data_IF_868099838216
#
_entry.id   IF_868099838216
#
_cell.length_a   1.000
_cell.length_b   1.000
_cell.length_c   1.000
_cell.angle_alpha   90.00
_cell.angle_beta   90.00
_cell.angle_gamma   90.00
#
_symmetry.space_group_name_H-M   'P 1'
#
loop_
_entity.id
_entity.type
_entity.pdbx_description
1 polymer ?
#
# COMPACT_ATOMS: atom_id res chain seq x y z
N UNK A 1 24.04 -30.90 15.42
CA UNK A 1 22.61 -30.23 15.39
C UNK A 1 23.49 -29.34 13.92
N UNK A 2 22.90 -29.10 12.95
CA UNK A 2 23.36 -28.73 11.82
C UNK A 2 23.27 -27.10 11.53
N UNK A 3 23.96 -25.70 12.27
CA UNK A 3 23.97 -24.40 11.77
C UNK A 3 23.30 -24.62 10.65
N UNK A 4 22.19 -24.11 10.11
CA UNK A 4 21.89 -23.80 8.37
C UNK A 4 22.13 -22.30 8.69
N UNK A 5 23.37 -22.52 7.73
CA UNK A 5 23.61 -20.83 7.14
C UNK A 5 22.37 -20.45 6.11
N UNK A 6 22.22 -19.22 6.45
CA UNK A 6 21.05 -18.40 5.60
C UNK A 6 21.94 -17.72 4.82
N UNK A 7 21.50 -17.39 3.59
CA UNK A 7 21.87 -16.01 2.82
C UNK A 7 20.61 -15.36 2.44
N UNK A 8 21.20 -13.68 2.55
CA UNK A 8 20.01 -12.81 2.43
C UNK A 8 19.90 -12.49 1.08
N UNK A 9 18.77 -12.80 0.95
CA UNK A 9 17.96 -12.65 -0.59
C UNK A 9 18.21 -11.07 -1.45
N UNK A 10 19.20 -10.34 -0.74
CA UNK A 10 19.58 -8.97 -1.66
C UNK A 10 20.61 -8.95 -1.57
N UNK A 11 21.86 -9.20 -0.96
CA UNK A 11 22.97 -9.20 -0.79
C UNK A 11 23.80 -10.15 -0.92
N UNK A 12 23.24 -11.57 -0.73
CA UNK A 12 23.63 -12.83 -0.76
C UNK A 12 24.80 -13.38 0.47
N UNK A 13 24.95 -12.32 1.33
CA UNK A 13 25.69 -12.30 2.63
C UNK A 13 25.06 -13.20 3.66
N UNK A 14 26.01 -14.32 3.95
CA UNK A 14 25.87 -15.37 4.56
C UNK A 14 25.16 -14.44 6.24
N UNK A 15 24.24 -15.02 7.54
CA UNK A 15 24.20 -14.80 8.46
C UNK A 15 23.67 -15.81 9.39
N UNK A 16 22.81 -15.65 10.48
CA UNK A 16 22.30 -16.46 11.42
C UNK A 16 20.84 -16.37 11.43
N UNK A 17 19.87 -17.04 12.11
CA UNK A 17 18.81 -16.97 12.08
C UNK A 17 18.49 -15.97 14.06
N UNK A 18 17.46 -15.12 14.37
CA UNK A 18 17.36 -14.65 15.46
C UNK A 18 17.53 -15.78 16.24
N UNK A 19 17.21 -17.29 16.14
CA UNK A 19 16.87 -17.82 17.65
C UNK A 19 18.35 -18.37 18.05
N UNK A 20 19.57 -17.69 16.69
CA UNK A 20 20.75 -18.58 17.69
C UNK A 20 21.48 -17.88 16.96
N UNK A 21 21.94 -16.60 17.41
CA UNK A 21 23.30 -15.16 17.27
C UNK A 21 24.29 -16.53 17.28
N UNK A 22 24.91 -16.09 16.11
CA UNK A 22 26.62 -16.72 15.91
C UNK A 22 27.20 -15.55 16.02
N UNK A 23 28.69 -14.87 17.08
CA UNK A 23 28.99 -14.25 17.20
C UNK A 23 29.67 -13.38 15.88
N UNK A 24 29.40 -12.32 15.36
CA UNK A 24 30.18 -11.70 14.07
C UNK A 24 29.43 -12.30 12.86
N UNK A 25 28.28 -12.80 12.63
CA UNK A 25 27.33 -12.87 11.88
C UNK A 25 25.93 -11.87 11.68
N UNK A 26 25.60 -11.26 10.98
CA UNK A 26 24.32 -10.28 10.58
C UNK A 26 23.08 -11.50 11.29
N UNK A 27 22.18 -10.75 12.29
CA UNK A 27 20.79 -11.83 12.31
C UNK A 27 19.88 -11.62 10.87
N UNK A 28 19.72 -12.44 10.25
CA UNK A 28 18.66 -12.85 9.03
C UNK A 28 17.10 -12.69 9.63
N UNK A 29 16.24 -11.72 8.97
CA UNK A 29 15.14 -11.74 9.23
C UNK A 29 14.09 -12.41 8.35
N UNK A 30 13.34 -13.13 8.46
CA UNK A 30 12.15 -13.85 7.47
C UNK A 30 11.19 -13.23 7.14
N UNK A 31 10.81 -12.52 5.92
CA UNK A 31 9.76 -11.49 5.64
C UNK A 31 8.60 -12.87 5.25
N UNK A 32 7.66 -11.62 5.13
CA UNK A 32 6.17 -12.73 4.92
C UNK A 32 5.98 -13.42 3.63
N UNK A 33 7.01 -13.11 2.90
CA UNK A 33 6.75 -14.32 1.13
C UNK A 33 7.77 -15.31 1.85
N UNK A 34 8.63 -15.31 3.02
CA UNK A 34 9.37 -16.72 2.86
C UNK A 34 11.04 -16.42 2.76
N UNK A 35 11.44 -15.03 1.88
CA UNK A 35 12.55 -14.65 1.70
C UNK A 35 13.42 -13.90 3.16
N UNK A 36 14.77 -13.96 2.95
CA UNK A 36 15.37 -13.64 4.07
C UNK A 36 16.39 -12.86 4.38
N UNK A 37 16.19 -11.71 4.63
CA UNK A 37 17.38 -10.56 4.80
C UNK A 37 17.91 -10.20 5.83
N UNK A 38 19.61 -9.44 5.73
CA UNK A 38 19.82 -8.78 6.89
C UNK A 38 19.13 -7.28 7.27
N UNK A 39 19.65 -6.93 8.34
CA UNK A 39 19.36 -5.63 8.78
C UNK A 39 19.54 -4.83 7.88
N UNK A 40 20.89 -4.13 7.48
CA UNK A 40 21.66 -3.47 6.38
C UNK A 40 20.35 -3.45 4.80
N UNK A 41 19.96 -4.68 4.48
CA UNK A 41 19.62 -4.58 3.18
C UNK A 41 18.10 -4.47 3.81
N UNK A 42 17.66 -4.44 4.66
CA UNK A 42 15.76 -3.97 5.09
C UNK A 42 15.86 -2.59 5.02
N UNK A 43 17.01 -1.69 6.13
CA UNK A 43 16.95 -0.46 5.77
C UNK A 43 17.32 0.39 4.71
N UNK A 44 18.03 -0.29 3.73
CA UNK A 44 18.84 0.12 2.64
C UNK A 44 17.35 -0.06 1.75
N UNK A 45 16.65 -0.73 1.73
CA UNK A 45 15.02 -0.55 0.94
C UNK A 45 14.03 0.04 1.73
N UNK A 46 13.72 0.28 2.88
CA UNK A 46 12.89 0.86 3.65
C UNK A 46 13.78 2.66 3.26
N UNK A 47 14.92 3.13 3.04
CA UNK A 47 15.50 4.41 3.10
C UNK A 47 14.99 4.72 1.73
N UNK A 48 15.08 3.80 0.77
CA UNK A 48 14.19 4.39 -0.21
C UNK A 48 13.61 5.02 -0.70
N UNK A 49 12.50 4.24 0.42
CA UNK A 49 10.57 4.74 0.46
C UNK A 49 10.98 6.88 1.09
N UNK A 50 11.78 6.67 1.44
CA UNK A 50 12.16 8.23 2.34
C UNK A 50 12.29 8.84 1.13
N UNK A 51 13.04 8.76 -0.22
CA UNK A 51 13.05 9.34 -1.21
C UNK A 51 12.21 9.64 -1.86
N UNK A 52 12.04 8.04 -2.45
CA UNK A 52 10.76 8.58 -3.89
C UNK A 52 9.85 7.23 -2.77
N UNK A 53 8.64 8.34 -2.61
CA UNK A 53 7.41 7.38 -2.04
C UNK A 53 6.35 6.53 -2.62
N UNK A 54 7.12 6.35 -4.01
CA UNK A 54 6.16 5.43 -5.05
C UNK A 54 7.10 3.88 -4.64
N UNK A 55 8.13 4.14 -3.78
CA UNK A 55 8.75 2.82 -3.49
C UNK A 55 8.03 2.43 -1.77
N UNK A 56 7.02 2.97 -0.96
CA UNK A 56 6.02 2.80 -0.05
C UNK A 56 5.16 2.05 0.26
N UNK A 57 4.70 1.08 0.71
CA UNK A 57 5.86 -0.10 1.45
C UNK A 57 6.72 -0.80 0.74
N UNK A 58 8.17 -1.06 1.27
CA UNK A 58 9.19 -1.82 0.99
C UNK A 58 8.39 -2.79 1.26
N UNK A 59 8.52 -3.98 0.13
CA UNK A 59 7.81 -5.31 -0.16
C UNK A 59 8.84 -6.24 -0.87
N UNK A 60 8.76 -7.38 -0.62
CA UNK A 60 9.31 -8.25 -1.71
C UNK A 60 8.22 -9.42 -2.30
N UNK A 61 8.22 -9.48 -3.35
CA UNK A 61 8.00 -10.37 -3.93
C UNK A 61 5.99 -10.11 -4.29
N UNK A 62 5.77 -8.46 -4.12
CA UNK A 62 4.70 -7.57 -3.86
C UNK A 62 4.14 -7.96 -2.56
N UNK A 63 4.62 -8.79 -1.26
CA UNK A 63 4.17 -9.05 0.13
C UNK A 63 4.94 -7.72 0.50
N UNK A 64 4.14 -6.86 1.64
CA UNK A 64 5.07 -5.75 2.06
C UNK A 64 5.80 -6.25 3.60
N UNK A 65 6.63 -5.27 4.08
CA UNK A 65 7.64 -5.65 5.32
C UNK A 65 6.79 -5.30 6.34
N UNK A 66 6.98 -5.96 7.23
CA UNK A 66 6.35 -6.00 8.18
C UNK A 66 6.75 -4.80 9.12
N UNK A 67 5.83 -3.89 9.88
CA UNK A 67 6.04 -2.13 10.66
C UNK A 67 7.44 -2.69 11.75
N UNK A 68 7.15 -3.88 12.51
CA UNK A 68 8.59 -3.78 13.39
C UNK A 68 9.88 -3.79 12.93
N UNK A 69 9.79 -4.63 11.59
CA UNK A 69 11.09 -4.53 10.87
C UNK A 69 11.62 -3.62 9.69
N UNK A 70 10.69 -2.23 9.49
CA UNK A 70 10.77 -1.30 9.03
C UNK A 70 11.22 -0.35 10.14
N UNK A 71 10.09 -0.26 11.44
CA UNK A 71 10.56 0.59 12.45
C UNK A 71 12.26 0.70 13.25
N UNK A 72 12.65 -0.98 12.96
CA UNK A 72 13.55 -1.71 13.53
C UNK A 72 15.13 -0.80 12.65
N UNK A 73 14.25 -0.86 11.39
CA UNK A 73 15.32 -0.46 10.27
C UNK A 73 15.53 1.39 9.99
N UNK A 74 14.48 1.81 9.80
CA UNK A 74 14.76 3.45 9.63
C UNK A 74 14.98 4.10 11.08
N UNK A 75 14.81 3.56 12.49
CA UNK A 75 14.59 4.24 13.33
C UNK A 75 13.06 5.26 13.89
N UNK A 76 13.35 5.96 14.93
CA UNK A 76 11.91 6.69 15.38
C UNK A 76 11.35 7.83 14.32
N UNK A 77 12.85 8.50 13.69
CA UNK A 77 12.42 9.82 13.38
C UNK A 77 11.97 9.65 11.81
N UNK A 78 12.70 8.45 11.34
CA UNK A 78 12.93 8.17 9.75
C UNK A 78 11.58 7.31 9.59
N UNK A 79 11.43 6.54 10.41
CA UNK A 79 9.58 5.78 10.70
C UNK A 79 8.62 6.88 11.00
N UNK A 80 7.98 7.89 11.41
CA UNK A 80 7.84 8.65 11.46
C UNK A 80 7.24 9.55 9.89
N UNK A 81 7.91 9.93 9.16
CA UNK A 81 7.57 10.04 7.60
C UNK A 81 7.55 9.07 7.02
N UNK A 82 7.83 7.86 6.76
CA UNK A 82 7.46 6.21 6.23
C UNK A 82 6.19 6.16 7.19
N UNK A 83 5.79 6.00 7.90
CA UNK A 83 4.23 6.00 8.67
C UNK A 83 3.64 6.71 8.06
N UNK A 84 3.82 8.52 7.55
CA UNK A 84 3.13 9.30 7.36
C UNK A 84 2.60 9.02 6.06
N UNK A 85 3.74 8.44 4.95
CA UNK A 85 3.51 7.90 3.58
C UNK A 85 2.88 6.87 3.48
N UNK A 86 3.10 6.15 4.28
CA UNK A 86 1.92 4.91 4.18
C UNK A 86 0.38 5.20 4.66
N UNK A 87 0.13 6.21 5.68
CA UNK A 87 -1.29 7.05 5.76
C UNK A 87 -1.73 7.55 4.58
N UNK A 88 -1.17 8.21 3.99
CA UNK A 88 -1.24 8.97 2.83
C UNK A 88 -1.63 8.22 1.67
N UNK A 89 -1.24 6.95 1.22
CA UNK A 89 -0.89 6.16 0.09
C UNK A 89 -2.81 5.14 0.77
N UNK A 90 -2.84 5.16 1.89
CA UNK A 90 -4.26 4.37 1.81
C UNK A 90 -5.30 5.29 1.50
N UNK A 91 -5.48 6.72 1.99
CA UNK A 91 -6.29 7.28 1.45
C UNK A 91 -6.57 7.75 0.15
N UNK A 92 -4.99 7.26 -0.90
CA UNK A 92 -5.37 7.31 -2.34
C UNK A 92 -5.75 5.98 -2.83
N UNK A 93 -5.53 4.86 -1.81
CA UNK A 93 -5.75 3.60 -2.53
C UNK A 93 -6.89 3.18 -1.84
N UNK A 94 -8.07 3.82 -1.47
CA UNK A 94 -9.30 3.41 -1.33
C UNK A 94 -10.42 3.10 -2.54
N UNK A 95 -9.80 2.18 -3.15
CA UNK A 95 -10.48 1.06 -4.38
C UNK A 95 -11.19 0.55 -3.08
N UNK A 96 -11.80 0.69 -2.55
CA UNK A 96 -12.69 -0.63 -1.77
C UNK A 96 -13.30 -0.82 -2.57
N UNK A 97 -13.15 -2.63 -2.34
CA UNK A 97 -13.71 -3.83 -3.26
C UNK A 97 -15.22 -3.54 -3.38
N UNK A 98 -16.03 -2.72 -2.00
CA UNK A 98 -17.62 -2.47 -2.20
C UNK A 98 -17.40 -1.05 -3.35
N UNK A 99 -16.43 -0.44 -3.57
CA UNK A 99 -16.98 0.89 -4.66
C UNK A 99 -17.27 0.22 -5.77
N UNK A 100 -16.52 -0.85 -6.74
CA UNK A 100 -16.59 -1.62 -7.70
C UNK A 100 -17.62 -2.20 -7.68
N UNK A 101 -18.37 -3.14 -6.99
CA UNK A 101 -19.25 -3.67 -6.62
C UNK A 101 -20.64 -2.85 -6.17
N UNK A 102 -20.74 -1.87 -5.74
CA UNK A 102 -21.68 -0.57 -5.82
C UNK A 102 -21.61 0.08 -6.97
N UNK A 103 -20.87 0.32 -7.81
CA UNK A 103 -20.47 0.92 -9.28
C UNK A 103 -21.42 -0.09 -10.49
N UNK A 104 -21.03 -0.78 -10.06
CA UNK A 104 -22.03 -1.82 -10.74
C UNK A 104 -23.38 -2.13 -10.08
N UNK A 105 -23.48 -2.30 -8.74
CA UNK A 105 -25.41 -1.94 -8.51
C UNK A 105 -25.70 -0.70 -9.28
N UNK A 106 -25.15 0.45 -8.70
CA UNK A 106 -25.84 1.91 -9.22
C UNK A 106 -26.06 1.80 -11.10
N UNK A 107 -25.14 1.03 -11.46
CA UNK A 107 -25.14 0.93 -13.44
C UNK A 107 -26.83 -0.01 -13.42
N UNK A 108 -27.06 -0.89 -12.83
CA UNK A 108 -27.76 -1.99 -12.66
C UNK A 108 -28.94 -1.26 -12.35
N UNK A 109 -28.77 -0.37 -11.94
CA UNK A 109 -30.45 0.07 -11.28
C UNK A 109 -30.61 1.52 -11.74
N UNK A 110 -29.87 2.11 -12.86
CA UNK A 110 -29.91 3.04 -13.88
C UNK A 110 -29.41 4.57 -13.00
N UNK A 111 -28.63 4.57 -12.32
CA UNK A 111 -27.61 5.20 -12.38
C UNK A 111 -26.49 6.04 -12.38
N UNK A 112 -25.63 6.95 -12.15
CA UNK A 112 -24.46 7.41 -12.24
C UNK A 112 -23.97 7.55 -10.83
N UNK A 113 -22.57 7.52 -11.07
CA UNK A 113 -21.43 7.88 -9.67
C UNK A 113 -21.03 9.39 -9.99
N UNK A 114 -21.49 10.80 -9.27
CA UNK A 114 -20.79 11.79 -9.00
C UNK A 114 -19.26 11.71 -9.07
N UNK A 115 -18.71 12.65 -10.28
CA UNK A 115 -17.18 12.53 -10.48
C UNK A 115 -16.17 13.37 -9.41
N UNK A 116 -17.53 13.65 -8.52
CA UNK A 116 -16.45 15.00 -7.42
C UNK A 116 -16.42 13.85 -6.04
N UNK A 117 -17.22 13.10 -5.80
CA UNK A 117 -17.56 12.32 -4.47
C UNK A 117 -18.35 10.67 -4.56
N UNK A 118 -18.32 10.70 -5.83
CA UNK A 118 -18.29 8.50 -6.17
C UNK A 118 -20.02 8.24 -5.49
N UNK A 119 -20.37 9.52 -4.96
CA UNK A 119 -21.77 9.16 -4.30
C UNK A 119 -22.51 8.77 -5.96
N UNK A 120 -23.89 7.50 -5.87
CA UNK A 120 -24.55 7.11 -6.40
C UNK A 120 -25.87 7.93 -6.50
N UNK A 121 -25.95 8.90 -8.01
CA UNK A 121 -27.55 9.68 -8.20
C UNK A 121 -28.17 8.71 -9.06
N UNK A 122 -29.61 8.70 -8.68
CA UNK A 122 -30.02 8.31 -10.13
C UNK A 122 -31.07 9.03 -10.71
N UNK A 123 -31.31 8.88 -11.94
CA UNK A 123 -31.84 10.60 -12.86
C UNK A 123 -33.00 10.27 -12.39
N UNK A 124 -33.62 11.72 -12.30
CA UNK A 124 -34.61 12.02 -11.88
C UNK A 124 -35.31 12.48 -13.04
N UNK A 125 -36.18 11.97 -13.79
CA UNK A 125 -37.28 11.98 -15.11
C UNK A 125 -36.75 12.82 -15.53
N UNK A 126 -36.03 13.25 -16.93
CA UNK A 126 -35.91 14.42 -17.97
C UNK A 126 -34.84 15.07 -17.78
N UNK A 127 -33.99 15.58 -16.71
CA UNK A 127 -33.12 16.18 -16.94
C UNK A 127 -31.75 16.09 -16.86
N UNK A 128 -30.87 16.12 -17.84
CA UNK A 128 -29.62 15.85 -17.78
C UNK A 128 -28.43 16.45 -16.76
N UNK A 129 -28.75 17.81 -16.88
CA UNK A 129 -28.01 18.68 -15.54
C UNK A 129 -28.44 18.20 -14.07
N UNK A 130 -27.53 17.53 -13.67
CA UNK A 130 -27.91 17.35 -12.15
C UNK A 130 -27.03 18.16 -11.27
N UNK A 131 -27.68 17.93 -9.84
CA UNK A 131 -26.69 18.86 -8.82
C UNK A 131 -26.85 17.49 -7.80
N UNK A 132 -24.74 16.96 -7.03
CA UNK A 132 -24.79 16.43 -6.20
C UNK A 132 -25.78 17.25 -4.57
N UNK A 133 -26.12 16.14 -4.29
CA UNK A 133 -27.20 16.43 -3.05
C UNK A 133 -25.66 16.82 -1.76
N UNK A 134 -24.93 15.32 -2.11
CA UNK A 134 -23.96 15.77 -0.65
C UNK A 134 -22.84 16.82 -1.00
N UNK A 135 -22.41 17.31 -2.37
CA UNK A 135 -21.07 18.00 -2.61
C UNK A 135 -21.67 19.35 -3.35
N UNK A 136 -23.12 19.55 -3.76
CA UNK A 136 -23.73 20.43 -3.99
C UNK A 136 -22.92 20.74 -6.00
N UNK A 137 -21.88 20.31 -6.29
CA UNK A 137 -21.60 20.44 -7.77
C UNK A 137 -22.94 19.70 -8.77
N UNK A 138 -22.57 20.68 -9.85
CA UNK A 138 -23.67 20.38 -10.70
C UNK A 138 -23.13 19.80 -11.93
N UNK A 139 -23.90 18.83 -13.00
CA UNK A 139 -22.81 18.16 -13.91
C UNK A 139 -23.79 17.57 -14.56
N UNK A 140 -23.41 17.20 -15.79
CA UNK A 140 -24.27 16.34 -16.97
C UNK A 140 -24.41 15.07 -17.12
N UNK A 141 -25.15 14.67 -17.19
CA UNK A 141 -25.38 12.87 -16.92
C UNK A 141 -24.97 12.49 -18.53
N UNK A 142 -25.12 13.18 -19.58
CA UNK A 142 -24.89 12.48 -20.68
C UNK A 142 -23.00 12.69 -21.08
N UNK A 143 -22.26 13.63 -20.04
CA UNK A 143 -20.86 14.16 -20.58
C UNK A 143 -19.66 13.17 -20.43
N UNK A 144 -20.18 11.68 -20.79
CA UNK A 144 -18.74 10.79 -21.39
C UNK A 144 -19.29 9.91 -22.73
N UNK A 145 -18.80 11.18 -23.44
CA UNK A 145 -18.78 10.41 -24.73
C UNK A 145 -17.26 10.29 -25.39
N UNK A 146 -16.89 9.10 -25.62
CA UNK A 146 -15.62 9.00 -26.35
C UNK A 146 -14.60 8.59 -25.54
#
# INVERSE_FOLDING_TARGET
MSSARTSCASCFGTGCPPECPAPGLPSLRVVPCGHVFCQPCITKRCSLGLTDRAMVPAHCCGVEFPTEYVKDALGALDFTTYARYLAERQWQQTSLRSDAEYAKTVQLLGGMQCPHCGIGVTRISGCEHMKCSHCGTAFNYTGCSG
#
